data_IF_513041924454
#
_entry.id   IF_513041924454
#
_cell.length_a   1.000
_cell.length_b   1.000
_cell.length_c   1.000
_cell.angle_alpha   90.00
_cell.angle_beta   90.00
_cell.angle_gamma   90.00
#
_symmetry.space_group_name_H-M   'P 1'
#
loop_
_entity.id
_entity.type
_entity.pdbx_description
1 polymer ?
#
# COMPACT_ATOMS: atom_id res chain seq x y z
N UNK A 1 21.66 -4.61 -12.03
CA UNK A 1 20.45 -3.49 -13.13
C UNK A 1 21.72 -2.74 -13.79
N UNK A 2 22.05 -2.15 -15.09
CA UNK A 2 22.70 -1.56 -15.62
C UNK A 2 22.38 -0.49 -15.48
N UNK A 3 23.00 0.72 -14.71
CA UNK A 3 22.40 2.02 -14.22
C UNK A 3 22.81 2.84 -15.71
N UNK A 4 21.71 3.43 -16.35
CA UNK A 4 21.74 4.12 -17.84
C UNK A 4 22.85 5.04 -18.35
N UNK A 5 23.37 5.32 -18.97
CA UNK A 5 24.37 5.69 -19.70
C UNK A 5 24.11 7.33 -20.27
N UNK A 6 22.88 7.66 -20.35
CA UNK A 6 22.75 8.67 -21.13
C UNK A 6 23.18 9.86 -19.72
N UNK A 7 23.51 11.24 -19.69
CA UNK A 7 23.78 12.22 -19.10
C UNK A 7 22.50 12.37 -18.45
N UNK A 8 22.60 13.07 -17.48
CA UNK A 8 21.21 13.08 -15.98
C UNK A 8 20.19 14.18 -17.17
N UNK A 9 20.95 15.27 -18.01
CA UNK A 9 20.16 16.03 -18.47
C UNK A 9 19.59 15.76 -19.79
N UNK A 10 19.13 13.93 -20.15
CA UNK A 10 18.65 13.56 -21.07
C UNK A 10 18.07 11.85 -21.04
N UNK A 11 17.95 12.25 -19.37
CA UNK A 11 16.98 11.16 -18.75
C UNK A 11 15.80 10.59 -19.37
N UNK A 12 15.22 9.61 -19.53
CA UNK A 12 13.97 9.47 -19.87
C UNK A 12 13.08 9.12 -18.71
N UNK A 13 12.20 9.88 -17.97
CA UNK A 13 11.28 9.12 -16.83
C UNK A 13 9.70 9.11 -17.13
N UNK A 14 9.38 7.24 -17.23
CA UNK A 14 7.99 7.15 -17.02
C UNK A 14 7.36 7.38 -15.61
N UNK A 15 6.39 8.68 -15.52
CA UNK A 15 5.71 8.11 -14.04
C UNK A 15 4.46 7.42 -14.37
N UNK A 16 4.12 6.52 -13.89
CA UNK A 16 2.85 5.94 -14.14
C UNK A 16 1.84 6.13 -12.79
N UNK A 17 0.71 6.95 -13.04
CA UNK A 17 0.00 7.14 -11.82
C UNK A 17 -1.72 6.76 -11.70
N UNK A 18 -2.28 6.23 -11.98
CA UNK A 18 -3.57 5.07 -12.32
C UNK A 18 -4.02 5.39 -10.82
N UNK A 19 -3.44 6.08 -9.73
CA UNK A 19 -4.32 6.20 -8.68
C UNK A 19 -4.62 7.86 -8.05
N UNK A 20 -4.19 8.61 -8.87
CA UNK A 20 -3.49 9.86 -8.89
C UNK A 20 -5.21 10.96 -8.01
N UNK A 21 -6.41 10.03 -8.01
CA UNK A 21 -7.38 10.94 -6.94
C UNK A 21 -6.84 10.99 -5.38
N UNK A 22 -5.63 9.68 -5.31
CA UNK A 22 -5.37 10.43 -3.62
C UNK A 22 -3.81 11.49 -4.25
N UNK A 23 -4.57 12.62 -4.43
CA UNK A 23 -3.86 14.00 -4.63
C UNK A 23 -2.73 14.10 -4.10
N UNK A 24 -2.42 14.11 -2.85
CA UNK A 24 -1.27 14.16 -2.33
C UNK A 24 -0.19 13.16 -3.02
N UNK A 25 0.19 12.42 -3.39
CA UNK A 25 0.70 11.25 -4.27
C UNK A 25 0.82 11.99 -5.80
N UNK A 26 -0.36 12.39 -5.99
CA UNK A 26 -0.03 13.57 -7.65
C UNK A 26 0.40 14.43 -7.42
N UNK A 27 0.26 15.54 -6.45
CA UNK A 27 1.21 16.44 -6.15
C UNK A 27 3.06 16.51 -6.13
N UNK A 28 3.28 15.58 -5.21
CA UNK A 28 4.68 14.70 -4.86
C UNK A 28 5.12 14.24 -6.70
N UNK A 29 4.45 13.62 -7.22
CA UNK A 29 4.87 13.28 -8.64
C UNK A 29 4.75 14.22 -9.76
N UNK A 30 3.76 15.21 -9.85
CA UNK A 30 3.73 16.19 -10.34
C UNK A 30 4.81 17.20 -10.33
N UNK A 31 4.97 17.33 -8.86
CA UNK A 31 6.20 18.76 -8.24
C UNK A 31 6.95 17.92 -8.80
N UNK A 32 7.87 16.90 -8.77
CA UNK A 32 8.79 16.48 -8.85
C UNK A 32 9.44 16.10 -10.52
N UNK A 33 8.47 15.69 -11.20
CA UNK A 33 8.63 15.87 -12.50
C UNK A 33 8.68 16.99 -13.14
N UNK A 34 8.19 18.24 -12.77
CA UNK A 34 8.31 19.50 -13.24
C UNK A 34 9.42 20.12 -13.03
N UNK A 35 10.20 19.88 -11.40
CA UNK A 35 11.59 20.07 -11.33
C UNK A 35 12.65 18.96 -11.84
N UNK A 36 12.21 17.97 -12.14
CA UNK A 36 13.50 16.91 -12.96
C UNK A 36 13.42 17.70 -14.78
N UNK A 37 12.00 18.16 -15.19
CA UNK A 37 12.30 18.65 -16.48
C UNK A 37 13.46 20.23 -16.31
N UNK A 38 13.01 20.95 -15.36
CA UNK A 38 13.69 22.27 -15.12
C UNK A 38 15.02 21.94 -15.54
N UNK A 39 15.68 20.40 -15.13
CA UNK A 39 17.38 20.33 -15.00
C UNK A 39 17.39 19.59 -16.43
N UNK A 40 16.48 19.46 -17.27
CA UNK A 40 16.92 18.81 -18.86
C UNK A 40 16.38 17.55 -18.47
N UNK A 41 15.82 16.58 -18.01
CA UNK A 41 15.03 15.71 -18.18
C UNK A 41 13.62 15.47 -18.51
N UNK A 42 13.38 14.73 -19.64
CA UNK A 42 12.03 14.17 -20.25
C UNK A 42 11.38 13.44 -19.74
N UNK A 43 10.09 13.65 -19.28
CA UNK A 43 9.66 12.85 -18.98
C UNK A 43 7.71 12.89 -19.85
N UNK A 44 7.32 11.05 -19.48
CA UNK A 44 6.14 10.95 -19.77
C UNK A 44 5.14 10.72 -18.33
N UNK A 45 4.01 11.33 -18.32
CA UNK A 45 3.31 11.39 -17.09
C UNK A 45 2.24 10.26 -17.88
N UNK A 46 1.72 9.25 -17.10
CA UNK A 46 0.26 8.08 -17.54
C UNK A 46 -0.57 8.14 -16.72
N UNK A 47 -1.92 8.03 -17.14
CA UNK A 47 -3.05 8.05 -16.12
C UNK A 47 -4.63 6.98 -16.51
N UNK A 48 -4.46 6.37 -15.48
CA UNK A 48 -5.67 5.79 -16.28
C UNK A 48 -7.19 6.22 -16.43
N UNK A 49 -7.64 5.76 -17.46
CA UNK A 49 -8.84 6.43 -17.95
C UNK A 49 -10.24 5.39 -17.99
N UNK A 50 -10.01 4.10 -16.94
CA UNK A 50 -11.26 3.94 -16.68
C UNK A 50 -11.06 2.43 -17.09
N UNK A 51 -9.87 1.86 -17.40
CA UNK A 51 -9.98 0.45 -18.23
C UNK A 51 -9.68 -0.97 -17.50
N UNK A 52 -9.99 -0.31 -16.23
CA UNK A 52 -10.12 -1.69 -15.16
C UNK A 52 -11.24 -1.69 -14.78
N UNK A 53 -11.46 -2.57 -14.66
CA UNK A 53 -12.81 -3.43 -13.60
C UNK A 53 -13.12 -2.96 -12.53
N UNK A 54 -11.97 -3.74 -11.69
CA UNK A 54 -11.47 -3.39 -10.05
C UNK A 54 -10.32 -2.54 -10.17
N UNK A 55 -9.84 -1.63 -9.40
CA UNK A 55 -8.97 -0.95 -8.81
C UNK A 55 -8.48 -0.26 -7.46
N UNK A 56 -7.77 0.05 -6.96
CA UNK A 56 -7.59 0.48 -5.57
C UNK A 56 -7.91 1.90 -5.22
N UNK A 57 -8.34 2.75 -5.87
CA UNK A 57 -9.07 3.66 -5.48
C UNK A 57 -10.75 2.90 -4.89
N UNK A 58 -11.06 2.14 -5.78
CA UNK A 58 -12.53 1.59 -5.59
C UNK A 58 -12.83 0.80 -4.50
N UNK A 59 -11.93 -0.05 -3.36
CA UNK A 59 -11.72 -0.84 -2.37
C UNK A 59 -13.35 -0.96 -2.15
N UNK A 60 -13.91 -2.04 -1.95
CA UNK A 60 -15.28 -2.19 -1.50
C UNK A 60 -14.96 -1.75 0.60
N UNK A 61 -13.99 -2.48 0.93
CA UNK A 61 -14.10 -1.82 2.33
C UNK A 61 -14.31 -0.47 2.89
N UNK A 62 -13.70 0.29 1.83
CA UNK A 62 -13.09 2.03 1.68
C UNK A 62 -14.25 2.83 1.47
N UNK A 63 -14.12 2.67 -0.32
CA UNK A 63 -14.90 3.45 -1.05
C UNK A 63 -15.80 2.58 -2.45
N UNK A 64 -16.49 2.28 -1.88
CA UNK A 64 -17.33 0.49 -3.39
C UNK A 64 -17.71 1.69 -4.69
N UNK A 65 -17.29 1.04 -5.38
CA UNK A 65 -17.09 1.20 -6.62
C UNK A 65 -18.48 1.47 -7.10
N UNK A 66 -18.85 2.17 -7.81
CA UNK A 66 -20.37 2.51 -8.27
C UNK A 66 -20.30 3.01 -9.96
N UNK A 67 -21.53 2.76 -10.64
CA UNK A 67 -21.42 3.37 -12.01
C UNK A 67 -20.99 4.20 -12.92
N UNK A 68 -21.00 5.26 -11.89
CA UNK A 68 -20.22 6.55 -12.27
C UNK A 68 -19.09 6.50 -11.65
N UNK A 69 -18.47 5.74 -10.87
CA UNK A 69 -16.87 6.39 -10.41
C UNK A 69 -15.42 6.70 -10.85
N UNK A 70 -15.76 5.65 -12.26
CA UNK A 70 -14.51 5.81 -13.04
C UNK A 70 -14.79 7.30 -13.84
N UNK A 71 -16.22 7.70 -14.27
CA UNK A 71 -15.95 8.85 -14.73
C UNK A 71 -15.37 9.96 -14.34
N UNK A 72 -16.04 9.97 -12.82
CA UNK A 72 -15.73 11.05 -11.37
C UNK A 72 -14.37 11.23 -11.28
N UNK A 73 -13.96 9.71 -10.99
CA UNK A 73 -12.07 9.94 -10.63
C UNK A 73 -11.38 10.46 -12.21
N UNK A 74 -11.61 10.36 -13.48
CA UNK A 74 -11.13 11.01 -14.38
C UNK A 74 -11.04 11.90 -14.68
N UNK A 75 -12.30 12.64 -14.39
CA UNK A 75 -12.72 13.83 -14.46
C UNK A 75 -11.76 14.70 -13.46
N UNK A 76 -12.04 14.51 -12.42
CA UNK A 76 -11.10 15.08 -10.88
C UNK A 76 -9.89 14.62 -11.10
N UNK A 77 -9.07 13.81 -11.71
CA UNK A 77 -7.58 13.44 -11.93
C UNK A 77 -7.17 14.33 -13.34
N UNK A 78 -8.24 14.41 -14.48
CA UNK A 78 -7.75 15.41 -15.69
C UNK A 78 -7.85 16.98 -14.87
N UNK A 79 -8.71 17.46 -14.80
CA UNK A 79 -8.61 18.50 -13.39
C UNK A 79 -7.65 19.21 -12.92
N UNK A 80 -7.31 18.30 -12.13
CA UNK A 80 -5.88 18.01 -11.01
C UNK A 80 -4.68 18.20 -11.90
N UNK A 81 -4.38 17.14 -13.17
CA UNK A 81 -3.29 17.32 -13.49
C UNK A 81 -3.12 18.38 -14.63
N UNK A 82 -4.72 19.01 -15.41
CA UNK A 82 -4.22 20.43 -15.90
C UNK A 82 -4.15 21.93 -14.64
N UNK A 83 -4.91 21.35 -14.08
CA UNK A 83 -4.52 22.83 -12.98
C UNK A 83 -2.81 22.67 -12.05
N UNK A 84 -2.14 21.39 -11.87
CA UNK A 84 -0.59 21.29 -11.82
C UNK A 84 0.13 21.48 -13.23
N UNK A 85 -0.33 22.04 -14.61
CA UNK A 85 0.13 22.57 -15.17
C UNK A 85 0.90 21.27 -16.13
N UNK A 86 0.40 19.93 -15.75
CA UNK A 86 1.43 18.81 -16.39
C UNK A 86 0.10 18.62 -17.60
N UNK A 87 1.13 17.77 -18.42
CA UNK A 87 0.62 17.08 -19.72
C UNK A 87 0.73 15.62 -19.53
N UNK A 88 -0.29 15.07 -20.23
CA UNK A 88 -0.10 13.26 -19.98
C UNK A 88 -0.86 12.88 -20.38
N UNK A 89 -0.50 11.08 -20.91
CA UNK A 89 -1.39 10.56 -21.58
C UNK A 89 -2.31 9.35 -20.41
N UNK A 90 -3.37 8.57 -21.33
CA UNK A 90 -4.19 7.68 -21.04
C UNK A 90 -3.56 6.50 -21.33
N UNK A 91 -3.12 5.99 -20.40
CA UNK A 91 -2.62 4.04 -20.57
C UNK A 91 -3.58 3.41 -21.48
N UNK A 92 -5.01 3.71 -21.67
CA UNK A 92 -6.23 3.05 -22.99
C UNK A 92 -5.69 3.24 -24.22
N UNK A 93 -4.60 4.66 -24.45
CA UNK A 93 -3.93 4.85 -25.69
C UNK A 93 -3.24 3.34 -26.20
N UNK A 94 -2.37 2.50 -25.10
CA UNK A 94 -1.77 1.61 -25.44
C UNK A 94 -2.76 -0.17 -25.30
N UNK A 95 -3.89 0.08 -25.90
CA UNK A 95 -4.79 -0.74 -25.65
C UNK A 95 -5.40 -1.35 -26.38
N UNK A 96 -6.21 -2.08 -27.29
CA UNK A 96 -7.09 -2.13 -28.31
C UNK A 96 -8.30 -3.34 -28.13
N UNK A 97 -9.38 -3.61 -28.22
CA UNK A 97 -10.54 -4.38 -28.32
C UNK A 97 -9.99 -6.33 -27.96
N UNK A 98 -8.90 -5.76 -28.96
CA UNK A 98 -8.49 -7.62 -28.45
C UNK A 98 -8.01 -7.67 -27.43
N UNK A 99 -8.01 -6.83 -26.83
CA UNK A 99 -6.74 -6.81 -25.55
C UNK A 99 -7.64 -7.35 -24.56
N UNK A 100 -8.84 -6.72 -24.35
CA UNK A 100 -10.02 -6.29 -23.49
C UNK A 100 -10.83 -8.09 -23.79
N UNK A 101 -10.89 -8.66 -25.11
CA UNK A 101 -11.17 -9.77 -25.35
C UNK A 101 -10.21 -11.25 -24.68
N UNK A 102 -8.98 -10.69 -25.09
CA UNK A 102 -7.92 -12.02 -24.22
C UNK A 102 -7.81 -11.82 -22.83
N UNK A 103 -8.40 -10.90 -22.31
CA UNK A 103 -8.10 -10.78 -21.00
C UNK A 103 -9.60 -11.42 -20.45
N UNK A 104 -10.29 -11.18 -21.28
CA UNK A 104 -11.93 -11.94 -20.45
C UNK A 104 -11.44 -13.37 -20.82
N UNK A 105 -11.23 -13.92 -21.92
CA UNK A 105 -11.16 -15.59 -22.20
C UNK A 105 -10.02 -16.29 -21.36
N UNK A 106 -9.00 -15.29 -21.25
CA UNK A 106 -7.53 -15.61 -20.30
C UNK A 106 -8.41 -16.38 -19.05
N UNK A 107 -9.10 -15.27 -18.08
CA UNK A 107 -9.84 -15.09 -17.07
C UNK A 107 -10.81 -16.16 -17.09
N UNK A 108 -11.73 -16.58 -17.91
CA UNK A 108 -12.65 -17.41 -17.62
C UNK A 108 -12.39 -18.71 -18.24
N UNK A 109 -10.58 -18.89 -18.80
CA UNK A 109 -10.19 -20.37 -18.58
C UNK A 109 -9.37 -21.05 -17.64
N UNK A 110 -9.39 -20.06 -16.01
CA UNK A 110 -8.39 -20.23 -15.22
C UNK A 110 -9.55 -21.12 -14.09
N UNK A 111 -9.19 -22.28 -13.87
CA UNK A 111 -9.36 -22.60 -12.22
C UNK A 111 -9.29 -21.89 -11.42
N UNK A 112 -10.03 -21.63 -9.83
CA UNK A 112 -10.14 -21.13 -8.55
C UNK A 112 -9.27 -21.13 -8.00
N UNK A 113 -8.78 -22.49 -8.43
CA UNK A 113 -7.38 -23.10 -7.84
C UNK A 113 -6.11 -22.30 -8.10
N UNK A 114 -6.06 -22.01 -9.30
CA UNK A 114 -4.99 -21.40 -10.25
C UNK A 114 -5.21 -19.42 -9.59
N UNK A 115 -6.14 -19.20 -9.11
CA UNK A 115 -6.31 -17.46 -9.17
C UNK A 115 -5.00 -16.84 -8.56
N UNK A 116 -4.48 -17.27 -7.67
CA UNK A 116 -3.34 -16.51 -6.74
C UNK A 116 -1.85 -17.02 -7.51
N UNK A 117 -1.82 -17.86 -8.21
CA UNK A 117 -0.86 -18.34 -8.88
C UNK A 117 -0.83 -17.85 -9.89
N UNK A 118 -2.08 -17.55 -10.85
CA UNK A 118 -2.22 -17.26 -12.55
C UNK A 118 -1.25 -16.69 -13.03
N UNK A 119 -0.55 -17.24 -14.22
CA UNK A 119 0.26 -16.81 -15.32
C UNK A 119 -0.11 -16.71 -16.47
N UNK A 120 0.32 -15.46 -17.03
CA UNK A 120 0.18 -15.03 -18.67
C UNK A 120 1.33 -14.99 -19.17
N UNK A 121 1.67 -15.84 -20.10
CA UNK A 121 3.16 -16.10 -20.82
C UNK A 121 3.84 -15.67 -19.45
N UNK A 122 5.10 -15.24 -19.37
CA UNK A 122 5.90 -15.26 -18.29
C UNK A 122 5.04 -13.50 -17.22
N UNK A 123 4.01 -13.55 -16.97
CA UNK A 123 3.77 -12.67 -16.15
C UNK A 123 2.77 -13.24 -15.03
N UNK A 124 3.44 -12.80 -14.02
CA UNK A 124 2.83 -13.37 -12.74
C UNK A 124 1.61 -12.82 -12.24
N UNK A 125 0.54 -12.94 -12.95
CA UNK A 125 -0.74 -11.67 -12.82
C UNK A 125 -1.05 -11.79 -11.25
N UNK A 126 -1.23 -13.25 -11.16
CA UNK A 126 -2.06 -13.49 -10.22
C UNK A 126 -1.35 -12.94 -8.62
N UNK A 127 0.26 -13.56 -8.42
CA UNK A 127 0.97 -12.91 -7.38
C UNK A 127 0.74 -11.40 -7.29
N UNK A 128 0.59 -10.55 -8.89
CA UNK A 128 1.07 -9.32 -8.57
C UNK A 128 -0.15 -8.52 -8.22
N UNK A 129 -1.49 -8.67 -8.57
CA UNK A 129 -2.84 -8.61 -7.95
C UNK A 129 -3.12 -8.92 -6.47
N UNK A 130 -2.75 -10.00 -5.67
CA UNK A 130 -3.27 -10.57 -4.44
C UNK A 130 -3.56 -9.35 -3.88
N UNK A 131 -1.97 -9.09 -3.11
CA UNK A 131 -1.83 -7.57 -2.41
C UNK A 131 -3.47 -6.75 -2.02
N UNK A 132 -3.71 -6.17 -3.52
CA UNK A 132 -4.71 -5.59 -3.59
C UNK A 132 -6.69 -6.33 -3.69
N UNK A 133 -6.28 -7.63 -3.58
CA UNK A 133 -7.36 -8.31 -3.62
C UNK A 133 -7.86 -8.41 -1.93
N UNK A 134 -6.76 -8.42 -1.20
CA UNK A 134 -6.75 -8.28 0.10
C UNK A 134 -7.02 -7.03 0.65
N UNK A 135 -6.22 -5.60 0.07
CA UNK A 135 -6.95 -4.56 0.57
C UNK A 135 -8.32 -3.92 0.08
N UNK A 136 -8.86 -5.19 -1.00
CA UNK A 136 -10.03 -4.36 -1.19
C UNK A 136 -11.15 -4.98 -0.65
N UNK A 137 -10.95 -6.16 0.72
CA UNK A 137 -11.60 -6.76 1.27
C UNK A 137 -10.80 -6.02 2.72
N UNK A 138 -10.00 -5.44 3.30
CA UNK A 138 -9.58 -5.87 4.36
C UNK A 138 -9.43 -6.66 5.03
N UNK A 139 -9.01 -7.73 4.38
CA UNK A 139 -8.49 -9.37 5.01
C UNK A 139 -7.50 -9.69 4.35
N UNK A 140 -6.89 -10.49 5.51
CA UNK A 140 -5.84 -11.38 5.07
C UNK A 140 -6.09 -12.57 4.41
N UNK A 141 -7.37 -12.95 5.34
CA UNK A 141 -7.61 -14.49 4.39
C UNK A 141 -8.74 -13.93 3.94
N UNK A 142 -8.60 -14.67 2.93
CA UNK A 142 -9.82 -14.47 1.67
C UNK A 142 -10.41 -16.16 1.39
N UNK A 143 -11.56 -16.36 1.61
CA UNK A 143 -12.36 -17.25 1.14
C UNK A 143 -12.58 -17.78 -0.06
N UNK A 144 -11.75 -18.12 -0.78
CA UNK A 144 -12.09 -17.68 -2.73
C UNK A 144 -13.69 -18.74 -3.30
N UNK A 145 -14.09 -19.54 -2.12
CA UNK A 145 -15.26 -19.97 -2.37
C UNK A 145 -16.42 -19.54 -2.43
N UNK A 146 -16.13 -18.45 -1.50
CA UNK A 146 -17.29 -16.86 -1.04
C UNK A 146 -17.26 -16.71 -2.93
N UNK A 147 -18.62 -16.25 -3.57
CA UNK A 147 -19.26 -16.01 -4.72
C UNK A 147 -18.68 -14.70 -4.86
N UNK A 148 -18.47 -13.69 -4.37
CA UNK A 148 -18.26 -12.37 -3.89
C UNK A 148 -16.74 -12.19 -4.37
N UNK A 149 -15.88 -12.70 -3.49
CA UNK A 149 -14.74 -12.82 -2.90
C UNK A 149 -13.94 -13.40 -4.70
N UNK A 150 -14.39 -14.11 -5.06
CA UNK A 150 -14.21 -15.12 -6.20
C UNK A 150 -14.55 -14.10 -7.45
N UNK A 151 -15.62 -13.33 -7.23
CA UNK A 151 -16.02 -12.56 -8.53
C UNK A 151 -15.01 -11.24 -8.70
N UNK A 152 -14.50 -10.57 -7.60
CA UNK A 152 -13.59 -9.42 -7.40
C UNK A 152 -12.11 -9.83 -7.69
N UNK A 153 -11.96 -11.12 -7.34
CA UNK A 153 -10.17 -11.51 -7.43
C UNK A 153 -10.34 -11.79 -9.26
N UNK A 154 -11.16 -12.77 -10.10
CA UNK A 154 -11.84 -12.62 -11.70
C UNK A 154 -11.46 -11.13 -11.82
N UNK A 155 -12.11 -10.46 -11.36
CA UNK A 155 -11.92 -8.85 -11.77
C UNK A 155 -10.98 -8.01 -12.03
N UNK A 156 -9.66 -8.66 -10.37
CA UNK A 156 -8.47 -8.42 -10.46
C UNK A 156 -7.40 -9.00 -11.74
N UNK A 157 -7.56 -10.56 -11.45
CA UNK A 157 -7.00 -11.22 -12.69
C UNK A 157 -7.28 -10.26 -14.00
N UNK A 158 -8.22 -9.95 -14.40
CA UNK A 158 -8.80 -9.26 -15.53
C UNK A 158 -7.98 -7.81 -16.13
N UNK A 159 -8.19 -6.97 -14.81
CA UNK A 159 -7.50 -5.99 -14.62
C UNK A 159 -5.99 -5.72 -14.79
N UNK A 160 -5.34 -6.57 -13.49
CA UNK A 160 -3.96 -6.86 -13.77
C UNK A 160 -3.44 -7.34 -15.72
N UNK A 161 -4.14 -8.21 -16.12
CA UNK A 161 -3.53 -8.71 -17.29
C UNK A 161 -3.68 -7.65 -17.97
N UNK A 162 -5.20 -6.90 -18.19
CA UNK A 162 -4.94 -5.32 -18.64
C UNK A 162 -3.87 -4.16 -18.93
N UNK A 163 -3.39 -4.50 -17.68
CA UNK A 163 -2.57 -3.51 -17.11
C UNK A 163 -1.23 -4.23 -17.37
N UNK A 164 -0.77 -4.94 -17.60
CA UNK A 164 0.25 -5.97 -18.04
C UNK A 164 0.64 -5.59 -19.44
N UNK A 165 -0.69 -5.98 -20.23
CA UNK A 165 -0.34 -5.32 -22.02
C UNK A 165 -0.47 -3.98 -22.16
N UNK A 166 -0.81 -3.21 -21.64
CA UNK A 166 -0.82 -1.77 -21.29
C UNK A 166 0.59 -1.09 -21.14
N UNK A 167 1.15 -1.80 -19.87
CA UNK A 167 2.33 -1.05 -19.19
C UNK A 167 3.28 -1.41 -20.14
N UNK A 168 3.23 -2.81 -20.32
CA UNK A 168 4.25 -3.44 -21.32
C UNK A 168 4.89 -2.26 -22.50
N UNK A 169 3.53 -2.68 -23.30
CA UNK A 169 3.76 -1.88 -24.36
C UNK A 169 3.89 0.06 -24.23
N UNK A 170 3.81 0.57 -23.07
CA UNK A 170 4.37 2.05 -22.70
C UNK A 170 6.04 2.11 -22.54
N UNK A 171 5.97 0.60 -21.94
CA UNK A 171 7.42 0.55 -21.59
C UNK A 171 8.45 0.20 -23.12
N UNK A 172 7.88 -0.79 -23.61
CA UNK A 172 8.57 -0.80 -25.09
C UNK A 172 8.53 0.04 -26.32
N UNK A 173 7.53 1.28 -25.94
CA UNK A 173 7.28 2.27 -26.80
C UNK A 173 8.67 3.49 -26.36
N UNK A 174 8.27 3.78 -24.90
CA UNK A 174 8.82 5.14 -24.45
C UNK A 174 10.57 4.80 -23.91
N UNK A 175 10.60 3.68 -23.42
CA UNK A 175 12.20 3.02 -23.28
C UNK A 175 12.54 4.16 -22.11
N UNK A 176 11.77 3.94 -20.74
CA UNK A 176 12.67 5.21 -19.80
C UNK A 176 13.69 4.73 -19.12
N UNK A 177 14.79 5.90 -18.65
CA UNK A 177 15.62 5.16 -17.68
C UNK A 177 15.23 4.65 -16.62
N UNK A 178 13.95 5.90 -16.29
CA UNK A 178 13.80 5.40 -15.07
C UNK A 178 12.28 5.30 -14.70
N UNK A 179 11.79 4.35 -14.04
CA UNK A 179 9.99 4.19 -13.69
C UNK A 179 9.68 4.96 -12.34
N UNK A 180 9.60 6.45 -12.13
CA UNK A 180 8.77 6.72 -11.00
C UNK A 180 7.14 6.49 -10.72
N UNK A 181 7.36 5.69 -9.46
CA UNK A 181 5.91 5.45 -9.36
C UNK A 181 5.29 5.58 -7.70
N UNK A 182 4.24 5.53 -7.68
CA UNK A 182 3.66 5.51 -6.18
C UNK A 182 3.38 4.14 -5.86
N UNK A 183 4.20 3.63 -4.82
CA UNK A 183 3.76 2.51 -3.46
C UNK A 183 4.27 1.62 -4.06
N UNK A 184 3.82 0.74 -5.44
CA UNK A 184 4.72 -0.24 -5.85
C UNK A 184 3.90 -1.53 -5.90
N UNK A 185 3.02 -1.21 -4.67
CA UNK A 185 2.52 -2.56 -4.16
C UNK A 185 1.15 -3.42 -4.66
N UNK A 186 0.68 -2.00 -5.00
CA UNK A 186 -1.07 -2.42 -5.74
C UNK A 186 -1.31 -2.85 -6.80
N UNK A 187 -2.28 -3.66 -7.47
CA UNK A 187 -2.35 -4.18 -8.37
C UNK A 187 -1.66 -3.49 -10.10
N UNK A 188 -1.90 -2.24 -10.16
CA UNK A 188 -1.86 -2.07 -11.34
C UNK A 188 0.04 -1.13 -11.06
N UNK A 189 0.17 -0.81 -10.26
CA UNK A 189 1.21 -0.35 -9.65
C UNK A 189 2.49 -1.34 -9.74
N UNK A 190 1.80 -2.39 -8.50
CA UNK A 190 2.91 -3.51 -8.93
C UNK A 190 2.90 -4.52 -10.14
N UNK A 191 2.17 -4.46 -10.84
CA UNK A 191 2.72 -4.37 -12.44
C UNK A 191 3.50 -4.03 -12.65
N UNK A 192 3.41 -2.61 -12.70
CA UNK A 192 4.48 -1.62 -13.53
C UNK A 192 6.21 -1.87 -13.06
N UNK A 193 5.64 -2.15 -11.63
CA UNK A 193 6.81 -2.15 -10.97
C UNK A 193 8.10 -3.62 -12.21
N UNK A 194 7.28 -4.61 -11.61
CA UNK A 194 7.30 -5.38 -12.35
C UNK A 194 7.43 -6.18 -13.44
N UNK A 195 7.06 -5.08 -14.13
CA UNK A 195 8.12 -5.16 -15.64
C UNK A 195 9.16 -4.65 -16.14
N UNK A 196 8.96 -3.29 -15.24
CA UNK A 196 10.28 -2.11 -15.21
C UNK A 196 11.66 -3.31 -14.92
N UNK A 197 11.04 -3.89 -13.69
CA UNK A 197 12.54 -5.03 -13.50
C UNK A 197 12.81 -5.69 -14.23
N UNK A 198 11.57 -6.78 -14.71
CA UNK A 198 11.89 -7.59 -15.87
C UNK A 198 12.81 -7.37 -16.69
N UNK A 199 12.51 -5.83 -17.61
CA UNK A 199 13.61 -4.99 -18.24
C UNK A 199 14.62 -4.34 -17.78
N UNK A 200 14.79 -4.33 -16.61
CA UNK A 200 15.87 -3.84 -15.96
C UNK A 200 16.61 -2.25 -16.03
N UNK A 201 14.81 -1.53 -16.08
CA UNK A 201 14.86 -0.31 -15.67
C UNK A 201 14.96 -0.08 -14.09
N UNK A 202 15.54 0.97 -13.85
CA UNK A 202 15.64 1.81 -12.70
C UNK A 202 14.20 1.81 -12.05
N UNK A 203 13.84 1.72 -10.85
CA UNK A 203 12.27 1.68 -10.96
C UNK A 203 13.04 2.51 -9.20
N UNK A 204 11.75 4.09 -9.00
CA UNK A 204 12.05 4.56 -7.86
C UNK A 204 10.51 5.05 -7.23
N UNK A 205 10.33 4.40 -6.29
CA UNK A 205 8.59 4.37 -5.54
C UNK A 205 9.08 5.39 -4.71
N UNK A 206 7.74 6.25 -4.70
CA UNK A 206 7.73 7.12 -3.41
C UNK A 206 6.36 6.20 -2.68
N UNK A 207 6.29 7.19 -1.32
CA UNK A 207 5.51 7.10 -0.33
C UNK A 207 5.54 8.17 0.66
N UNK A 208 4.00 8.11 1.63
CA UNK A 208 4.70 9.45 2.63
C UNK A 208 5.87 8.77 3.18
N UNK A 209 6.33 9.91 3.64
CA UNK A 209 7.88 9.48 4.51
C UNK A 209 7.23 9.56 6.36
N UNK A 210 8.43 9.29 7.28
CA UNK A 210 7.83 8.71 8.52
C UNK A 210 8.21 10.11 9.36
N UNK A 211 8.75 11.39 8.67
CA UNK A 211 7.98 12.54 9.33
C UNK A 211 7.40 13.24 8.64
N UNK A 212 6.83 14.52 9.47
CA UNK A 212 6.12 15.49 8.84
C UNK A 212 6.50 15.73 7.46
N UNK A 213 5.92 15.69 6.08
CA UNK A 213 6.11 16.85 5.01
C UNK A 213 7.45 15.91 4.64
N UNK A 214 7.55 14.65 5.10
CA UNK A 214 8.47 14.06 4.36
C UNK A 214 8.06 13.09 3.30
N UNK A 215 8.95 12.96 2.25
CA UNK A 215 8.64 11.64 1.22
C UNK A 215 9.74 10.69 1.47
N UNK A 216 9.26 9.21 1.32
CA UNK A 216 10.11 8.57 1.52
C UNK A 216 10.32 7.91 -0.36
N UNK A 217 11.74 7.46 -0.51
CA UNK A 217 12.30 6.98 -2.04
C UNK A 217 12.30 5.97 -2.16
N UNK A 218 12.33 4.78 -2.70
CA UNK A 218 13.06 3.80 -2.16
C UNK A 218 13.04 3.54 -4.22
N UNK A 219 14.34 3.24 -4.07
CA UNK A 219 15.18 2.45 -4.84
C UNK A 219 14.55 0.80 -5.77
N UNK A 220 14.62 0.53 -6.75
CA UNK A 220 14.33 -1.08 -7.39
C UNK A 220 13.78 -2.09 -5.88
N UNK A 221 12.68 -1.02 -5.30
CA UNK A 221 11.81 -2.56 -4.59
C UNK A 221 10.71 -1.59 -4.22
N UNK A 222 9.39 -1.96 -3.25
CA UNK A 222 8.12 -1.36 -3.18
C UNK A 222 8.25 -0.72 -2.22
N UNK A 223 7.24 -0.12 -1.62
CA UNK A 223 7.21 0.70 -0.32
C UNK A 223 7.16 -0.15 0.77
N UNK A 224 6.88 -1.59 0.60
CA UNK A 224 7.34 -2.22 1.90
C UNK A 224 8.68 -2.97 2.24
N UNK A 225 9.76 -2.80 1.19
CA UNK A 225 11.26 -3.06 1.55
C UNK A 225 12.09 -2.63 2.00
N UNK A 226 12.41 -3.72 3.02
CA UNK A 226 13.15 -3.37 4.17
C UNK A 226 14.46 -2.92 4.43
N UNK A 227 14.80 -3.56 3.09
CA UNK A 227 16.10 -3.04 2.45
C UNK A 227 17.21 -1.92 3.21
N UNK A 228 16.23 -0.83 2.71
CA UNK A 228 16.93 0.36 3.41
C UNK A 228 17.17 0.71 4.79
N UNK A 229 16.05 0.37 5.60
CA UNK A 229 16.20 0.33 6.94
C UNK A 229 17.11 -0.32 7.23
N UNK A 230 17.18 -1.50 6.79
CA UNK A 230 18.36 -2.48 7.74
C UNK A 230 19.83 -1.77 6.71
N UNK A 231 19.43 -1.27 6.01
CA UNK A 231 20.87 -0.40 5.70
C UNK A 231 21.38 0.85 6.50
N UNK A 232 20.24 1.29 6.90
CA UNK A 232 20.23 2.55 7.28
C UNK A 232 20.98 2.16 9.17
N UNK A 233 20.51 1.16 9.33
CA UNK A 233 20.98 0.40 10.68
C UNK A 233 22.35 -0.11 10.77
N UNK A 234 22.36 -0.75 9.75
CA UNK A 234 23.74 -1.19 9.71
C UNK A 234 25.18 0.07 9.97
N UNK A 235 24.62 1.14 9.28
CA UNK A 235 25.59 2.08 8.67
C UNK A 235 25.60 3.62 9.99
N UNK A 236 24.41 3.24 10.99
CA UNK A 236 24.17 4.32 11.59
C UNK A 236 23.74 3.57 13.14
N UNK A 237 23.84 2.33 13.26
CA UNK A 237 23.14 1.91 14.42
C UNK A 237 24.37 1.63 15.53
N UNK A 238 25.30 2.09 15.03
CA UNK A 238 26.66 2.11 16.42
C UNK A 238 27.02 3.67 16.10
N UNK A 239 26.66 4.84 15.60
CA UNK A 239 26.77 6.29 15.68
C UNK A 239 26.41 6.74 16.82
N UNK A 240 26.89 7.19 18.10
CA UNK A 240 26.16 7.95 18.91
C UNK A 240 25.48 8.94 18.31
N UNK A 241 23.93 9.35 18.70
CA UNK A 241 23.80 11.04 18.42
C UNK A 241 24.57 11.83 19.16
N UNK A 242 24.51 13.19 18.35
CA UNK A 242 25.32 14.17 18.68
C UNK A 242 24.40 15.15 19.90
N UNK A 243 24.67 15.69 20.87
CA UNK A 243 23.62 16.04 21.97
C UNK A 243 22.11 17.34 20.97
N UNK A 244 22.65 17.72 19.92
CA UNK A 244 21.48 18.64 18.91
C UNK A 244 20.42 17.39 18.65
N UNK A 245 21.16 16.36 17.90
CA UNK A 245 20.49 15.06 17.42
C UNK A 245 19.11 14.71 18.46
N UNK A 246 20.36 14.08 19.92
CA UNK A 246 19.59 13.94 20.54
C UNK A 246 18.43 14.76 21.55
N UNK A 247 18.40 16.18 21.00
CA UNK A 247 17.24 16.97 21.61
C UNK A 247 16.41 17.17 20.31
N UNK A 248 16.76 16.94 19.32
CA UNK A 248 15.76 17.13 18.26
C UNK A 248 15.29 15.36 18.24
N UNK A 249 15.71 14.35 18.13
CA UNK A 249 14.88 13.23 18.28
C UNK A 249 13.92 13.01 19.64
N UNK A 250 13.91 13.27 20.80
CA UNK A 250 13.71 13.45 21.69
C UNK A 250 12.41 14.50 21.83
N UNK A 251 12.46 15.50 21.02
CA UNK A 251 11.48 16.64 21.15
C UNK A 251 10.64 15.80 20.27
N UNK A 252 10.87 15.34 19.00
CA UNK A 252 9.97 14.37 18.05
C UNK A 252 8.89 13.38 18.67
N UNK A 253 9.52 12.76 19.22
CA UNK A 253 9.24 11.28 20.22
C UNK A 253 8.33 11.45 21.20
N UNK A 254 7.94 12.93 21.85
CA UNK A 254 7.50 13.73 23.16
C UNK A 254 6.03 14.23 21.87
N UNK A 255 6.30 14.46 20.90
CA UNK A 255 5.27 15.06 20.08
C UNK A 255 4.65 13.86 19.31
N UNK A 256 4.95 12.49 19.29
CA UNK A 256 4.59 11.51 18.45
C UNK A 256 3.40 10.76 20.09
N UNK A 257 4.05 10.98 21.53
CA UNK A 257 3.12 10.54 22.24
C UNK A 257 2.03 11.72 22.41
N UNK A 258 1.56 12.61 22.01
CA UNK A 258 0.75 13.66 21.95
C UNK A 258 0.12 13.58 20.73
N UNK A 259 0.37 12.64 19.77
CA UNK A 259 -0.62 12.64 18.31
C UNK A 259 0.11 13.80 17.68
N UNK A 260 1.39 14.81 17.86
CA UNK A 260 1.40 15.82 17.21
C UNK A 260 2.76 15.22 16.34
N UNK A 261 2.86 16.15 15.15
CA UNK A 261 4.18 15.95 14.52
C UNK A 261 4.42 14.68 13.50
N UNK A 262 2.92 14.51 13.21
CA UNK A 262 2.59 13.35 12.58
C UNK A 262 2.64 13.53 10.93
N UNK A 263 3.49 12.29 9.91
CA UNK A 263 3.52 12.57 8.50
C UNK A 263 1.48 12.07 7.86
N UNK A 264 0.64 11.50 9.04
CA UNK A 264 -0.99 11.26 8.70
C UNK A 264 -1.55 11.86 9.70
N UNK A 265 -3.21 11.74 9.80
CA UNK A 265 -3.98 12.36 10.58
C UNK A 265 -3.54 11.40 11.77
N UNK A 266 -4.08 11.70 13.63
CA UNK A 266 -4.06 11.08 14.77
C UNK A 266 -5.50 10.30 14.30
N UNK A 267 -5.07 8.96 14.82
CA UNK A 267 -6.50 8.05 14.70
C UNK A 267 -6.56 7.38 16.40
N UNK A 268 -6.09 8.32 17.03
CA UNK A 268 -6.20 7.97 19.00
C UNK A 268 -6.72 9.61 19.28
N UNK A 269 -7.21 9.65 20.51
CA UNK A 269 -7.80 11.09 21.43
C UNK A 269 -6.30 11.25 21.40
N UNK A 270 -6.37 12.61 22.15
CA UNK A 270 -5.43 12.99 22.90
C UNK A 270 -4.99 12.08 24.30
N UNK A 271 -3.75 12.04 24.68
CA UNK A 271 -3.55 11.07 26.04
C UNK A 271 -4.61 11.66 26.95
N UNK A 272 -5.06 10.79 27.74
CA UNK A 272 -5.64 11.11 29.07
C UNK A 272 -5.09 10.71 30.21
N UNK A 273 -5.29 11.34 31.26
CA UNK A 273 -4.88 10.77 32.89
C UNK A 273 -5.21 9.40 32.70
N UNK A 274 -4.05 8.92 33.39
CA UNK A 274 -3.74 7.88 33.43
C UNK A 274 -5.13 7.08 34.63
N UNK A 275 -5.21 7.82 35.55
CA UNK A 275 -6.47 6.74 36.95
C UNK A 275 -7.74 7.17 36.23
N UNK A 276 -8.03 8.15 34.90
CA UNK A 276 -9.37 7.44 34.31
C UNK A 276 -9.32 7.21 33.39
N UNK A 277 -8.41 6.69 32.48
CA UNK A 277 -7.71 5.53 31.87
C UNK A 277 -7.94 4.16 32.39
N UNK A 278 -7.36 3.98 33.56
CA UNK A 278 -7.71 2.68 34.57
C UNK A 278 -9.10 2.39 34.98
N UNK A 279 -9.53 3.60 35.49
CA UNK A 279 -11.04 3.67 35.87
C UNK A 279 -11.89 2.76 34.75
N UNK A 280 -11.78 3.44 33.41
CA UNK A 280 -12.29 3.34 31.95
C UNK A 280 -12.51 2.32 31.80
N UNK A 281 -11.46 1.31 31.88
CA UNK A 281 -10.96 -0.34 31.76
C UNK A 281 -10.85 -1.25 32.89
N UNK A 282 -11.55 -0.28 33.92
CA UNK A 282 -11.56 -1.53 34.88
C UNK A 282 -10.45 -2.19 35.16
N UNK A 283 -9.17 -1.53 35.15
CA UNK A 283 -7.85 -2.01 35.42
C UNK A 283 -7.64 -1.79 37.01
N UNK A 284 -7.48 -2.80 37.86
CA UNK A 284 -6.80 -2.84 39.21
C UNK A 284 -5.99 -1.86 39.76
N UNK A 285 -6.08 -1.76 40.93
CA UNK A 285 -4.58 -0.37 41.06
C UNK A 285 -3.40 -1.98 41.52
N UNK A 286 -2.28 -0.97 41.02
CA UNK A 286 -0.92 -1.54 41.06
C UNK A 286 -1.06 -2.88 40.19
N UNK A 287 -1.89 -3.03 39.22
CA UNK A 287 -2.21 -4.49 38.49
C UNK A 287 -0.89 -4.15 37.46
N UNK A 288 -0.11 -5.30 36.84
CA UNK A 288 1.23 -5.17 35.52
C UNK A 288 -0.58 -5.16 34.60
N UNK A 289 0.01 -4.04 33.16
CA UNK A 289 -0.78 -3.85 32.38
C UNK A 289 -0.01 -4.79 31.56
N UNK A 290 -0.25 -5.48 30.14
CA UNK A 290 0.27 -5.99 29.54
C UNK A 290 -0.62 -5.24 28.06
N UNK A 291 0.24 -4.90 27.00
CA UNK A 291 -0.57 -4.32 26.20
C UNK A 291 -0.73 -4.33 24.63
N UNK A 292 -1.56 -5.11 23.88
CA UNK A 292 -1.50 -6.38 22.40
C UNK A 292 -1.69 -4.99 21.44
N UNK A 293 -0.91 -4.51 20.66
CA UNK A 293 -1.26 -3.80 19.41
C UNK A 293 -1.12 -4.53 18.16
N UNK A 294 -2.29 -4.69 17.34
CA UNK A 294 -3.00 -5.08 16.38
C UNK A 294 -2.21 -4.42 14.79
N UNK A 295 -1.72 -5.23 13.95
CA UNK A 295 -1.99 -4.35 12.20
C UNK A 295 -3.00 -4.81 11.72
N UNK A 296 -2.43 -3.94 10.31
CA UNK A 296 -3.26 -3.96 9.06
C UNK A 296 -2.75 -5.23 8.26
N UNK A 297 -3.04 -6.82 8.53
CA UNK A 297 -1.80 -7.89 7.81
C UNK A 297 -2.48 -7.91 6.94
N UNK A 298 -3.86 -7.42 6.07
CA UNK A 298 -4.11 -7.29 4.85
C UNK A 298 -3.01 -6.34 3.86
N UNK A 299 -2.13 -5.55 4.37
CA UNK A 299 -1.21 -4.74 3.53
C UNK A 299 -0.24 -5.59 3.22
N UNK A 300 0.53 -6.50 4.41
CA UNK A 300 1.91 -7.07 4.46
C UNK A 300 1.60 -8.25 3.53
N UNK A 301 0.61 -9.32 3.19
CA UNK A 301 0.61 -10.32 3.03
C UNK A 301 1.22 -10.61 1.89
N UNK A 302 1.50 -9.88 1.07
CA UNK A 302 2.30 -10.26 -0.39
C UNK A 302 3.67 -9.64 -0.19
N UNK A 303 4.08 -9.59 0.92
CA UNK A 303 5.17 -8.94 1.46
C UNK A 303 6.40 -10.18 2.53
N UNK A 304 6.80 -11.00 1.78
CA UNK A 304 7.41 -12.37 2.60
C UNK A 304 8.54 -12.10 3.79
N UNK A 305 9.10 -10.66 3.79
CA UNK A 305 10.26 -10.20 4.39
C UNK A 305 9.32 -9.71 5.93
N UNK A 306 7.83 -9.85 5.95
CA UNK A 306 7.23 -9.49 7.02
C UNK A 306 6.88 -10.49 7.66
N UNK A 307 6.75 -11.62 6.84
CA UNK A 307 6.74 -13.01 8.43
C UNK A 307 7.42 -12.66 9.86
N UNK A 308 6.19 -13.12 10.83
CA UNK A 308 6.36 -13.16 11.88
C UNK A 308 7.01 -14.91 12.43
N UNK A 309 6.96 -14.64 13.82
CA UNK A 309 6.91 -16.10 14.65
C UNK A 309 5.81 -16.69 14.70
N UNK A 310 4.61 -16.59 14.72
CA UNK A 310 3.15 -16.97 14.86
C UNK A 310 3.04 -16.76 13.12
N UNK A 311 2.26 -17.76 12.74
CA UNK A 311 1.54 -18.08 11.40
C UNK A 311 0.64 -16.96 11.00
N UNK A 312 -0.33 -16.26 12.49
CA UNK A 312 -1.27 -15.24 11.63
C UNK A 312 -1.13 -14.34 13.22
N UNK A 313 -1.60 -13.26 12.66
CA UNK A 313 -1.96 -12.24 13.90
C UNK A 313 -2.98 -12.86 15.26
N UNK A 314 -4.16 -13.72 15.01
CA UNK A 314 -4.69 -13.93 15.31
C UNK A 314 -4.40 -15.50 16.17
N UNK A 315 -3.69 -16.10 15.66
CA UNK A 315 -3.13 -16.88 16.43
C UNK A 315 -1.78 -16.58 17.37
N UNK A 316 -1.45 -15.83 17.54
CA UNK A 316 -0.68 -14.53 18.42
C UNK A 316 -1.37 -13.87 19.46
N UNK A 317 -2.43 -12.93 19.01
CA UNK A 317 -3.35 -13.02 20.30
C UNK A 317 -4.06 -13.78 20.90
N UNK A 318 -4.56 -15.45 20.05
CA UNK A 318 -5.32 -16.05 21.20
C UNK A 318 -4.27 -16.95 21.90
N UNK A 319 -3.18 -17.52 21.69
CA UNK A 319 -1.89 -17.53 22.49
C UNK A 319 -1.77 -16.96 23.75
N UNK A 320 -1.64 -15.75 23.28
CA UNK A 320 -1.47 -14.30 24.60
C UNK A 320 -2.66 -14.63 25.11
N UNK A 321 -3.57 -14.40 24.87
CA UNK A 321 -4.89 -14.75 25.55
C UNK A 321 -4.68 -15.89 26.59
N UNK A 322 -4.46 -17.05 26.08
CA UNK A 322 -4.50 -18.34 26.77
C UNK A 322 -3.51 -18.11 27.80
N UNK A 323 -2.44 -17.69 27.78
CA UNK A 323 -0.93 -17.79 28.60
C UNK A 323 -1.79 -16.75 29.70
N UNK A 324 -2.22 -15.58 29.55
CA UNK A 324 -3.36 -14.41 30.59
C UNK A 324 -4.26 -15.46 31.56
N UNK A 325 -4.86 -16.02 30.71
CA UNK A 325 -6.20 -16.98 31.58
C UNK A 325 -4.80 -17.78 32.58
N UNK A 326 -4.19 -18.27 32.46
CA UNK A 326 -3.28 -19.03 34.01
C UNK A 326 -2.29 -18.03 34.97
N UNK A 327 -2.39 -16.47 33.97
CA UNK A 327 -2.09 -15.19 34.82
C UNK A 327 -2.89 -14.28 35.39
N UNK A 328 -3.76 -14.68 36.54
CA UNK A 328 -4.92 -13.46 36.59
C UNK A 328 -4.28 -11.95 37.38
N UNK A 329 -2.91 -12.10 37.43
CA UNK A 329 -2.49 -10.77 38.38
C UNK A 329 -2.11 -10.13 36.95
N UNK A 330 -1.97 -10.38 35.77
CA UNK A 330 -1.74 -9.30 34.73
C UNK A 330 -2.79 -8.75 33.93
N UNK A 331 -2.89 -8.26 33.68
CA UNK A 331 -4.08 -7.24 32.64
C UNK A 331 -3.88 -7.40 31.60
N UNK A 332 -4.58 -8.11 30.32
CA UNK A 332 -4.20 -7.62 28.81
C UNK A 332 -5.48 -6.39 28.73
N UNK A 333 -4.46 -5.77 27.76
CA UNK A 333 -5.23 -4.64 27.47
C UNK A 333 -5.16 -5.13 25.46
N UNK A 334 -6.21 -5.32 24.75
CA UNK A 334 -5.75 -5.69 23.50
C UNK A 334 -6.34 -3.91 22.72
N UNK A 335 -5.13 -3.19 22.11
CA UNK A 335 -5.75 -2.07 21.29
C UNK A 335 -5.51 -2.31 19.91
N UNK A 336 -6.93 -2.55 19.38
CA UNK A 336 -7.26 -2.49 17.86
C UNK A 336 -6.77 -1.72 17.04
N UNK A 337 -6.40 -2.01 15.50
CA UNK A 337 -6.16 -0.90 14.55
C UNK A 337 -7.04 -0.59 13.78
N UNK A 338 -6.89 0.41 13.68
CA UNK A 338 -8.00 1.83 13.09
C UNK A 338 -8.33 1.09 12.12
N UNK A 339 -7.92 0.18 10.90
CA UNK A 339 -8.26 -0.47 9.68
C UNK A 339 -9.36 -1.95 10.26
N UNK A 340 -9.65 -2.39 11.59
CA UNK A 340 -10.27 -3.01 12.00
C UNK A 340 -11.68 -2.59 12.38
N UNK A 341 -11.77 -1.94 13.10
CA UNK A 341 -13.51 -1.40 13.20
C UNK A 341 -12.70 0.36 13.92
N UNK A 342 -13.69 0.81 14.20
CA UNK A 342 -14.21 2.04 14.83
C UNK A 342 -14.29 3.48 14.40
N UNK A 343 -14.84 4.37 14.61
CA UNK A 343 -14.92 5.55 14.80
C UNK A 343 -13.94 6.05 13.72
N UNK A 344 -12.68 6.38 13.03
CA UNK A 344 -12.11 7.03 12.72
C UNK A 344 -11.71 6.26 12.01
N UNK A 345 -12.01 4.87 11.56
CA UNK A 345 -11.57 3.94 10.55
C UNK A 345 -11.90 4.14 9.37
N UNK A 346 -10.63 3.28 8.48
CA UNK A 346 -11.10 3.98 6.93
C UNK A 346 -11.83 3.06 6.04
N UNK A 347 -12.32 1.76 6.76
CA UNK A 347 -12.58 0.49 5.92
C UNK A 347 -12.55 -0.52 7.27
N UNK A 348 -13.49 -1.78 7.18
CA UNK A 348 -13.85 -2.27 8.41
C UNK A 348 -13.35 -3.87 7.88
N UNK A 349 -12.02 -4.75 8.38
CA UNK A 349 -11.64 -6.27 9.13
C UNK A 349 -13.28 -6.74 9.56
N UNK A 350 -14.08 -6.95 9.34
CA UNK A 350 -14.82 -7.86 10.04
C UNK A 350 -15.17 -9.11 10.64
N UNK A 351 -13.94 -9.95 10.23
CA UNK A 351 -13.61 -11.25 10.40
C UNK A 351 -12.82 -10.85 11.33
N UNK A 352 -11.20 -10.37 11.21
CA UNK A 352 -10.75 -9.65 12.66
C UNK A 352 -11.31 -8.97 14.00
N UNK A 353 -12.29 -8.59 13.82
CA UNK A 353 -13.29 -8.06 14.75
C UNK A 353 -14.18 -9.05 15.36
N UNK A 354 -14.33 -10.04 14.76
CA UNK A 354 -15.57 -10.82 15.13
C UNK A 354 -14.74 -11.95 15.97
N UNK A 355 -13.34 -12.22 15.34
CA UNK A 355 -13.11 -12.63 15.91
C UNK A 355 -12.14 -11.99 17.35
N UNK A 356 -11.77 -11.25 17.65
CA UNK A 356 -11.56 -10.61 18.23
C UNK A 356 -12.85 -10.60 19.60
N UNK A 357 -14.32 -10.21 19.30
CA UNK A 357 -15.05 -10.28 20.12
C UNK A 357 -15.07 -11.63 20.69
N UNK A 358 -15.17 -12.93 20.21
CA UNK A 358 -15.18 -13.57 20.30
C UNK A 358 -14.05 -14.40 21.49
N UNK A 359 -12.58 -13.54 21.23
CA UNK A 359 -11.89 -13.49 22.75
C UNK A 359 -12.23 -12.81 23.74
N UNK A 360 -12.89 -12.63 23.21
CA UNK A 360 -13.00 -11.32 24.34
C UNK A 360 -14.34 -11.60 25.76
N UNK A 361 -14.77 -13.16 25.26
CA UNK A 361 -15.93 -13.56 25.71
C UNK A 361 -15.70 -14.82 25.99
N UNK A 362 -14.14 -15.16 26.09
CA UNK A 362 -13.61 -16.17 26.36
C UNK A 362 -12.55 -16.30 28.00
#
# INVERSE_FOLDING_TARGET
MKHSTRPFHQQRILCYAPYNMWKLHGMWEMTILHTLKLRGADFRYVMCDGVFTECDIFWKATNPRHVASCTLCKNQTDEFARNMGISFQWIGQYLNVDDFNRAAAWVESLSIDDYMTAEYESWRVGVWVKGSVNSHFRMSELDITDPEIKQVYKHYLYSGLIACIGINRLLDDYRPDTLFLFNGRMSSTRVALSLAQQKGIRTIIHERGYLKEGILLIENGDCLDLRPIKQIWNDWGAVPLSQKELHQITSYLRDREHGQNLSWRPFSPKPQPLPLVRQLLKIPDQCPVWVLFTSSDDEIIAADDWEGVFSSQHEWISRTVNYIKNHPDVRLIVRIHPNTSGKYATGNNFQQLKALEILATQ
#
